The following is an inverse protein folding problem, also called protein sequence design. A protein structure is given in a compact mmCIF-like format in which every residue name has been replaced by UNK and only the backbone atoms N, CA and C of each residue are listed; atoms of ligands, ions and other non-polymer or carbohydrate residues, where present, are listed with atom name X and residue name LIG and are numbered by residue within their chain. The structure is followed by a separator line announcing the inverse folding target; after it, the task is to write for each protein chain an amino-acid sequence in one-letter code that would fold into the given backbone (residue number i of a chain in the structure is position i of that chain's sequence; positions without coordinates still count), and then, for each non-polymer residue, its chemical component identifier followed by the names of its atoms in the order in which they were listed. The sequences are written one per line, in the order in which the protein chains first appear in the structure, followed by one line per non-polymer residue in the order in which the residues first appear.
data_IF_621985452932
#
_entry.id   IF_621985452932
#
_cell.length_a   1.000
_cell.length_b   1.000
_cell.length_c   1.000
_cell.angle_alpha   90.00
_cell.angle_beta   90.00
_cell.angle_gamma   90.00
#
_symmetry.space_group_name_H-M   'P 1'
#
loop_
_entity.id
_entity.type
_entity.pdbx_description
1 polymer ?
#
# COMPACT_ATOMS: atom_id res chain seq x y z
N UNK A 1 12.00 3.92 -5.20
CA UNK A 1 12.53 3.64 -7.10
C UNK A 1 12.65 2.22 -7.38
N UNK A 2 12.59 2.42 -8.52
CA UNK A 2 12.33 0.59 -9.10
C UNK A 2 12.91 0.88 -10.38
N UNK A 3 13.45 -0.36 -11.07
CA UNK A 3 13.55 -0.41 -12.98
C UNK A 3 12.77 -1.70 -12.98
N UNK A 4 11.76 -1.64 -13.62
CA UNK A 4 10.90 -2.86 -14.36
C UNK A 4 11.31 -2.94 -15.83
N UNK A 5 11.46 -4.04 -15.78
CA UNK A 5 11.01 -4.73 -17.42
C UNK A 5 9.76 -5.60 -17.63
N UNK A 6 9.47 -4.89 -19.01
CA UNK A 6 7.66 -5.69 -18.83
C UNK A 6 8.12 -5.53 -20.67
N UNK A 7 6.47 -6.63 -20.94
CA UNK A 7 6.48 -6.63 -22.45
C UNK A 7 6.34 -5.09 -23.12
N UNK A 8 5.70 -3.98 -22.95
CA UNK A 8 5.45 -2.99 -23.38
C UNK A 8 5.85 -1.53 -21.97
N UNK A 9 6.53 -0.38 -22.67
CA UNK A 9 7.13 0.55 -21.29
C UNK A 9 6.61 1.73 -22.32
N UNK A 10 5.70 2.10 -22.35
CA UNK A 10 5.56 3.48 -23.11
C UNK A 10 4.70 4.66 -22.66
N UNK A 11 4.95 5.85 -22.52
CA UNK A 11 4.57 7.09 -22.03
C UNK A 11 3.35 7.35 -22.51
N UNK A 12 2.09 7.48 -21.39
CA UNK A 12 0.91 7.74 -22.06
C UNK A 12 0.03 6.64 -21.55
N UNK A 13 0.10 5.19 -21.17
CA UNK A 13 -0.07 4.10 -21.31
C UNK A 13 -0.53 3.81 -19.72
N UNK A 14 -0.26 4.90 -18.74
CA UNK A 14 -0.52 4.80 -16.86
C UNK A 14 -2.13 4.48 -17.03
N UNK A 15 -2.45 3.90 -16.23
CA UNK A 15 -3.94 3.77 -15.92
C UNK A 15 -4.23 3.13 -14.40
N UNK A 16 -4.77 3.63 -13.77
CA UNK A 16 -5.60 3.27 -12.52
C UNK A 16 -6.27 1.87 -12.56
N UNK A 17 -5.99 1.05 -11.77
CA UNK A 17 -6.87 -0.33 -11.22
C UNK A 17 -6.43 -0.90 -10.05
N UNK A 18 -7.46 -1.18 -9.48
CA UNK A 18 -8.08 -1.82 -8.32
C UNK A 18 -6.87 -1.21 -7.26
N UNK A 19 -7.25 0.28 -7.36
CA UNK A 19 -6.27 1.38 -6.57
C UNK A 19 -4.77 1.43 -6.73
N UNK A 20 -4.42 0.37 -7.61
CA UNK A 20 -2.63 0.68 -8.34
C UNK A 20 -2.20 1.12 -9.34
N UNK A 21 -1.37 1.68 -9.64
CA UNK A 21 -0.80 2.66 -11.25
C UNK A 21 -0.02 1.43 -11.78
N UNK A 22 -0.84 1.51 -13.15
CA UNK A 22 0.05 0.54 -14.04
C UNK A 22 0.33 0.97 -15.08
N UNK A 23 1.56 0.61 -16.08
CA UNK A 23 1.83 0.98 -16.70
C UNK A 23 2.41 0.03 -18.09
N UNK A 24 1.75 -1.05 -17.94
CA UNK A 24 1.97 -2.51 -18.41
C UNK A 24 1.37 -3.41 -18.47
N UNK A 25 -0.05 -3.25 -19.44
CA UNK A 25 -1.22 -3.99 -19.60
C UNK A 25 -0.52 -5.37 -20.49
N UNK A 26 -0.94 -6.57 -20.32
CA UNK A 26 -1.10 -7.55 -21.06
C UNK A 26 0.21 -8.47 -21.34
N UNK A 27 1.13 -8.51 -20.14
CA UNK A 27 1.96 -8.76 -20.23
C UNK A 27 3.01 -9.47 -18.48
N UNK A 28 4.00 -10.15 -18.80
CA UNK A 28 4.43 -10.32 -18.14
C UNK A 28 5.76 -9.06 -17.80
N UNK A 29 5.78 -9.10 -16.25
CA UNK A 29 7.13 -7.89 -15.61
C UNK A 29 7.60 -8.52 -14.30
N UNK A 30 8.89 -8.10 -14.70
CA UNK A 30 9.79 -8.30 -13.50
C UNK A 30 10.16 -6.52 -12.84
N UNK A 31 10.00 -6.61 -11.53
CA UNK A 31 10.28 -5.23 -10.63
C UNK A 31 11.67 -5.43 -10.03
N UNK A 32 12.28 -4.82 -9.78
CA UNK A 32 13.54 -4.52 -8.91
C UNK A 32 14.04 -2.90 -8.65
N UNK A 33 14.15 -2.93 -7.03
CA UNK A 33 14.64 -1.47 -6.33
C UNK A 33 14.81 -1.95 -4.96
N UNK A 34 14.44 -0.56 -4.58
CA UNK A 34 14.63 0.38 -3.42
C UNK A 34 13.37 0.76 -2.67
N UNK A 35 13.35 0.57 -1.74
CA UNK A 35 12.38 1.33 -0.95
C UNK A 35 13.20 2.13 0.16
N UNK A 36 12.55 3.29 0.78
CA UNK A 36 13.23 3.80 2.20
C UNK A 36 12.02 4.64 2.65
N UNK A 37 11.25 4.35 3.56
CA UNK A 37 10.42 4.62 4.72
C UNK A 37 11.19 5.04 5.99
N UNK A 38 9.72 6.03 6.41
CA UNK A 38 10.18 6.42 8.10
C UNK A 38 10.45 5.59 8.65
N UNK A 39 10.59 5.94 10.30
CA UNK A 39 10.55 4.67 11.42
C UNK A 39 9.31 4.71 11.43
N UNK A 40 8.41 3.62 11.77
CA UNK A 40 7.02 3.70 12.24
C UNK A 40 6.98 3.30 13.48
N UNK A 41 8.13 2.34 14.09
CA UNK A 41 7.99 2.41 15.61
C UNK A 41 9.35 2.41 16.05
N UNK A 42 9.36 2.92 17.20
CA UNK A 42 10.16 3.80 18.25
C UNK A 42 11.70 2.74 18.21
N UNK A 43 13.22 3.40 18.23
CA UNK A 43 14.11 2.46 17.99
C UNK A 43 14.07 1.87 16.60
N UNK A 44 13.58 1.67 15.18
CA UNK A 44 14.00 0.78 14.38
C UNK A 44 14.70 1.01 13.88
N UNK A 45 15.46 -0.63 13.72
CA UNK A 45 16.71 -0.40 12.83
C UNK A 45 17.01 -0.25 11.75
N UNK A 46 15.97 -0.37 11.09
CA UNK A 46 16.06 -0.60 9.35
C UNK A 46 14.93 0.16 8.94
N UNK A 47 15.06 1.22 8.05
CA UNK A 47 14.18 1.63 6.86
C UNK A 47 14.32 1.95 5.64
N UNK A 48 15.04 1.04 5.39
CA UNK A 48 15.50 0.66 3.77
C UNK A 48 15.25 -0.55 3.32
N UNK A 49 14.73 -0.79 2.33
CA UNK A 49 15.10 -2.22 1.75
C UNK A 49 14.94 -2.37 0.63
N UNK A 50 15.65 -3.76 -0.06
CA UNK A 50 15.52 -4.06 -1.86
C UNK A 50 13.54 -4.34 -1.90
N UNK A 51 13.20 -3.94 -3.16
CA UNK A 51 12.28 -4.60 -3.38
C UNK A 51 11.89 -4.98 -4.66
N UNK A 52 11.41 -6.29 -4.46
CA UNK A 52 11.91 -7.26 -5.60
C UNK A 52 9.92 -8.11 -6.59
N UNK A 53 9.52 -7.70 -7.11
CA UNK A 53 8.39 -7.86 -7.58
C UNK A 53 8.10 -8.89 -8.91
N UNK A 54 7.67 -9.44 -9.10
CA UNK A 54 7.42 -10.78 -10.47
C UNK A 54 6.06 -11.05 -10.75
N UNK A 55 5.67 -10.75 -11.97
CA UNK A 55 4.41 -11.53 -12.30
C UNK A 55 3.61 -11.36 -13.74
N UNK A 56 3.01 -11.47 -13.63
CA UNK A 56 1.78 -10.97 -14.82
C UNK A 56 0.43 -9.97 -14.75
N UNK A 57 0.35 -8.65 -15.64
CA UNK A 57 -0.53 -8.03 -15.44
C UNK A 57 -1.16 -7.99 -16.63
N UNK A 58 -2.73 -8.47 -16.51
CA UNK A 58 -3.30 -8.81 -17.94
C UNK A 58 -4.90 -7.67 -17.41
N UNK A 59 -5.39 -7.73 -18.37
CA UNK A 59 -6.69 -6.57 -19.06
C UNK A 59 -7.71 -6.83 -16.87
N UNK A 60 -8.09 -8.29 -17.21
CA UNK A 60 -8.67 -8.14 -16.07
C UNK A 60 -8.12 -8.63 -14.70
N UNK A 61 -7.31 -9.76 -15.18
CA UNK A 61 -6.18 -10.80 -13.99
C UNK A 61 -5.44 -10.17 -13.64
N UNK A 62 -4.49 -10.45 -12.13
CA UNK A 62 -3.06 -9.38 -12.49
C UNK A 62 -2.74 -10.44 -11.24
N UNK A 63 -1.76 -11.07 -11.34
CA UNK A 63 -0.82 -11.86 -10.03
C UNK A 63 0.57 -11.66 -10.30
N UNK A 64 1.02 -11.11 -9.05
CA UNK A 64 2.25 -10.65 -8.87
C UNK A 64 2.85 -11.24 -7.36
N UNK A 65 4.21 -10.58 -6.72
CA UNK A 65 4.13 -11.00 -5.60
C UNK A 65 3.56 -10.17 -4.54
N UNK A 66 3.18 -8.79 -5.22
CA UNK A 66 1.97 -8.01 -4.29
C UNK A 66 0.86 -8.55 -3.74
N UNK A 67 0.51 -9.32 -4.94
CA UNK A 67 -1.12 -9.96 -4.26
C UNK A 67 -1.67 -10.53 -5.86
N UNK A 68 -2.89 -11.24 -5.43
CA UNK A 68 -3.91 -11.64 -6.87
C UNK A 68 -5.25 -10.83 -7.12
N UNK A 69 -5.51 -10.17 -8.36
CA UNK A 69 -6.48 -9.38 -8.61
C UNK A 69 -7.29 -10.25 -9.66
N UNK A 70 -8.59 -9.50 -9.84
CA UNK A 70 -9.84 -10.07 -10.69
C UNK A 70 -10.10 -8.98 -10.93
N UNK A 71 -11.15 -8.37 -12.25
CA UNK A 71 -11.85 -7.22 -12.22
C UNK A 71 -12.98 -8.22 -12.64
N UNK A 72 -14.42 -7.94 -12.25
CA UNK A 72 -15.26 -8.96 -12.63
C UNK A 72 -16.38 -8.11 -12.87
N UNK A 73 -16.26 -6.80 -13.07
CA UNK A 73 -17.02 -5.81 -13.36
C UNK A 73 -16.58 -4.64 -14.39
N UNK A 74 -16.66 -3.94 -15.29
CA UNK A 74 -15.98 -2.94 -16.07
C UNK A 74 -15.14 -3.03 -16.92
N UNK A 75 -14.82 -2.37 -17.60
CA UNK A 75 -13.80 -2.31 -18.70
C UNK A 75 -13.11 -1.38 -18.76
N UNK A 76 -11.73 -1.00 -19.37
CA UNK A 76 -10.80 0.22 -19.49
C UNK A 76 -11.59 1.40 -19.24
N UNK A 77 -12.76 1.62 -20.22
CA UNK A 77 -12.95 2.32 -20.71
C UNK A 77 -14.66 2.78 -19.73
N UNK A 78 -14.83 2.03 -19.39
CA UNK A 78 -16.58 2.06 -18.11
C UNK A 78 -16.10 2.94 -17.21
N UNK A 79 -17.34 3.65 -16.23
CA UNK A 79 -17.31 4.74 -15.44
C UNK A 79 -17.44 3.66 -14.08
N UNK A 80 -17.48 2.11 -13.93
CA UNK A 80 -17.46 1.42 -12.81
C UNK A 80 -16.33 0.50 -12.95
N UNK A 81 -15.34 0.35 -12.78
CA UNK A 81 -15.06 -1.04 -12.82
C UNK A 81 -14.60 -1.91 -11.45
N UNK A 82 -15.20 -3.15 -10.96
CA UNK A 82 -15.24 -3.88 -9.45
C UNK A 82 -14.38 -5.12 -9.54
N UNK A 83 -13.42 -4.70 -9.00
CA UNK A 83 -12.73 -6.31 -8.41
C UNK A 83 -12.58 -6.61 -7.00
N UNK A 84 -12.27 -8.47 -7.21
CA UNK A 84 -12.04 -8.78 -6.09
C UNK A 84 -10.24 -9.09 -5.92
N UNK A 85 -9.80 -8.78 -4.66
CA UNK A 85 -8.54 -9.45 -4.38
C UNK A 85 -7.86 -9.89 -3.72
N UNK A 86 -6.78 -10.48 -3.29
CA UNK A 86 -6.03 -11.36 -2.24
C UNK A 86 -4.58 -10.61 -1.91
N UNK A 87 -4.46 -10.28 -1.03
CA UNK A 87 -2.91 -9.63 -0.69
C UNK A 87 -2.54 -10.01 0.85
N UNK A 88 -1.18 -10.00 0.72
CA UNK A 88 -0.34 -9.63 2.02
C UNK A 88 -0.75 -8.21 2.90
N UNK A 89 -1.07 -7.95 4.11
CA UNK A 89 -1.60 -7.07 4.56
C UNK A 89 -0.99 -7.06 6.07
N UNK A 90 -0.36 -5.74 6.51
CA UNK A 90 0.02 -5.72 7.67
C UNK A 90 1.44 -4.92 8.12
N UNK A 91 1.61 -5.20 9.79
CA UNK A 91 2.45 -4.66 9.95
C UNK A 91 3.60 -5.57 10.62
N UNK A 92 4.83 -5.69 10.02
CA UNK A 92 5.56 -7.06 11.31
C UNK A 92 5.88 -6.43 12.37
N UNK A 93 5.79 -7.38 13.28
CA UNK A 93 6.18 -6.29 14.73
C UNK A 93 7.03 -7.56 15.50
N UNK A 94 8.63 -7.33 15.54
CA UNK A 94 9.42 -8.29 16.16
C UNK A 94 10.51 -7.40 16.71
N UNK A 95 11.21 -7.70 17.83
CA UNK A 95 12.15 -7.09 18.17
C UNK A 95 13.42 -7.44 16.65
N UNK A 96 13.26 -8.10 16.20
CA UNK A 96 14.37 -8.15 14.96
C UNK A 96 13.81 -6.62 14.06
N UNK A 97 12.98 -6.13 14.11
CA UNK A 97 12.54 -4.58 13.31
C UNK A 97 12.88 -3.63 14.28
N UNK A 98 12.31 -3.63 15.40
CA UNK A 98 12.62 -2.53 16.19
C UNK A 98 13.48 -2.74 17.88
N UNK A 99 13.97 -2.07 18.24
CA UNK A 99 14.50 -2.30 19.56
C UNK A 99 13.31 -2.46 20.38
N UNK A 100 12.45 -1.48 20.48
CA UNK A 100 11.01 -1.07 21.03
C UNK A 100 10.31 -2.01 21.41
N UNK A 101 10.25 -3.41 20.66
CA UNK A 101 9.36 -4.25 20.31
C UNK A 101 10.43 -5.22 21.36
N UNK A 102 10.90 -5.55 21.98
CA UNK A 102 11.79 -6.74 22.34
C UNK A 102 10.65 -6.66 23.87
N UNK A 103 10.44 -8.44 23.62
CA UNK A 103 9.21 -8.50 25.08
C UNK A 103 7.61 -8.39 24.65
N UNK A 104 7.06 -8.15 22.93
CA UNK A 104 6.36 -7.71 22.83
C UNK A 104 5.92 -9.57 22.23
N UNK A 105 4.93 -9.98 22.27
CA UNK A 105 4.20 -10.78 21.34
C UNK A 105 4.39 -10.07 19.63
N UNK A 106 5.16 -11.74 19.16
CA UNK A 106 5.31 -11.35 17.27
C UNK A 106 4.02 -11.22 16.89
N UNK A 107 4.20 -10.75 15.97
CA UNK A 107 2.58 -9.97 14.85
C UNK A 107 3.11 -10.37 13.35
N UNK A 108 2.90 -11.43 12.46
CA UNK A 108 3.10 -11.45 11.27
C UNK A 108 1.94 -10.37 10.37
N UNK A 109 2.34 -10.16 9.23
CA UNK A 109 1.20 -9.94 8.36
C UNK A 109 0.63 -11.03 7.55
N UNK A 110 -0.67 -10.80 7.96
CA UNK A 110 -1.55 -11.11 7.85
C UNK A 110 -2.14 -11.31 6.10
N UNK A 111 -2.84 -11.99 5.75
CA UNK A 111 -3.80 -12.59 4.11
C UNK A 111 -4.85 -11.78 3.93
N UNK A 112 -5.16 -10.83 3.58
CA UNK A 112 -6.21 -10.39 3.90
C UNK A 112 -6.87 -10.51 1.93
N UNK A 113 -8.30 -10.36 1.99
CA UNK A 113 -9.55 -10.49 0.95
C UNK A 113 -10.23 -9.70 1.06
N UNK A 114 -9.97 -8.66 0.06
CA UNK A 114 -10.75 -7.47 -0.35
C UNK A 114 -11.32 -7.24 -2.00
N UNK A 115 -12.68 -6.41 -1.50
CA UNK A 115 -13.45 -5.23 -3.24
C UNK A 115 -12.87 -4.31 -3.02
N UNK A 116 -12.82 -3.93 -4.82
CA UNK A 116 -12.53 -2.82 -4.68
C UNK A 116 -13.68 -2.00 -5.92
N UNK A 117 -13.66 -0.89 -5.69
CA UNK A 117 -14.60 -0.25 -6.60
C UNK A 117 -13.61 1.29 -7.45
N UNK A 118 -13.31 1.43 -8.72
CA UNK A 118 -13.06 1.87 -9.28
C UNK A 118 -13.94 3.02 -10.02
N UNK A 119 -13.90 4.29 -9.66
CA UNK A 119 -15.18 5.36 -10.60
C UNK A 119 -14.06 6.45 -10.96
N UNK A 120 -14.11 6.14 -12.84
CA UNK A 120 -13.37 6.66 -13.45
C UNK A 120 -14.19 7.75 -14.34
N UNK A 121 -13.60 9.17 -13.65
CA UNK A 121 -14.27 9.92 -13.62
C UNK A 121 -14.58 10.65 -15.10
N UNK A 122 -12.94 10.85 -15.29
CA UNK A 122 -12.78 10.96 -16.76
C UNK A 122 -11.54 10.06 -17.07
N UNK A 123 -10.73 10.48 -18.36
CA UNK A 123 -9.51 9.30 -18.61
C UNK A 123 -8.84 10.07 -17.97
N UNK A 124 -8.54 11.05 -17.56
CA UNK A 124 -7.22 10.85 -16.27
C UNK A 124 -7.60 11.24 -14.59
N UNK A 125 -8.89 11.16 -14.19
CA UNK A 125 -9.50 11.34 -13.31
C UNK A 125 -10.45 9.60 -12.86
N UNK A 126 -9.19 9.25 -11.01
CA UNK A 126 -10.30 8.11 -10.97
C UNK A 126 -9.71 8.15 -9.36
N UNK A 127 -10.93 7.61 -9.20
CA UNK A 127 -11.37 7.82 -7.25
C UNK A 127 -11.44 6.47 -7.47
N UNK A 128 -10.63 5.50 -6.42
CA UNK A 128 -10.21 4.00 -6.54
C UNK A 128 -11.21 3.67 -4.69
N UNK A 129 -11.59 3.21 -4.67
CA UNK A 129 -11.93 2.46 -3.33
C UNK A 129 -11.88 1.00 -2.89
N UNK A 130 -11.22 0.49 -1.47
CA UNK A 130 -11.62 -0.48 -1.26
C UNK A 130 -11.67 -1.15 0.21
N UNK A 131 -12.56 -2.02 0.37
CA UNK A 131 -13.01 -2.65 1.70
C UNK A 131 -12.41 -4.20 1.58
N UNK A 132 -11.70 -4.54 2.71
CA UNK A 132 -10.94 -6.00 2.73
C UNK A 132 -10.78 -6.15 4.39
N UNK A 133 -10.50 -7.79 4.43
CA UNK A 133 -10.94 -8.24 6.02
C UNK A 133 -9.89 -9.31 6.29
N UNK A 134 -9.34 -9.28 6.87
CA UNK A 134 -8.43 -10.01 7.24
C UNK A 134 -8.99 -11.80 7.52
N UNK A 135 -8.27 -12.59 6.63
CA UNK A 135 -8.43 -13.86 6.33
C UNK A 135 -7.57 -14.98 6.71
N UNK A 136 -6.34 -14.79 7.17
CA UNK A 136 -5.49 -15.53 7.80
C UNK A 136 -5.76 -15.58 9.09
N UNK A 137 -6.74 -15.32 9.64
CA UNK A 137 -6.99 -14.79 11.17
C UNK A 137 -5.84 -14.58 11.78
N UNK A 138 -4.91 -13.67 11.44
CA UNK A 138 -3.90 -13.12 12.52
C UNK A 138 -4.88 -12.02 12.86
N UNK A 139 -5.42 -11.54 12.38
CA UNK A 139 -6.69 -10.65 13.14
C UNK A 139 -7.84 -10.23 12.55
N UNK A 140 -8.82 -9.99 13.57
CA UNK A 140 -10.56 -10.34 12.95
C UNK A 140 -11.24 -8.95 12.56
N UNK A 141 -10.34 -8.21 12.38
CA UNK A 141 -10.50 -6.68 12.02
C UNK A 141 -11.19 -6.28 10.37
N UNK A 142 -11.37 -5.34 9.71
CA UNK A 142 -11.46 -4.73 8.13
C UNK A 142 -10.12 -2.97 8.11
N UNK A 143 -9.87 -2.91 7.27
CA UNK A 143 -9.79 -2.03 6.39
C UNK A 143 -10.51 -1.34 5.38
N UNK A 144 -10.80 -0.50 5.01
CA UNK A 144 -10.90 0.04 3.60
C UNK A 144 -10.74 1.79 3.88
N UNK A 145 -10.79 1.80 2.43
CA UNK A 145 -10.46 3.36 2.12
C UNK A 145 -10.66 4.25 0.61
N UNK A 146 -10.35 5.05 0.30
CA UNK A 146 -10.40 5.60 -0.92
C UNK A 146 -9.10 6.49 -1.76
N UNK A 147 -8.69 6.44 -2.28
CA UNK A 147 -7.66 7.23 -3.08
C UNK A 147 -8.32 7.90 -4.59
N UNK A 148 -8.04 8.87 -4.66
CA UNK A 148 -8.31 10.53 -5.84
C UNK A 148 -6.87 10.26 -6.34
N UNK A 149 -6.58 9.87 -8.04
CA UNK A 149 -5.88 9.97 -8.74
C UNK A 149 -5.98 10.44 -9.84
N UNK A 150 -5.12 11.91 -10.00
CA UNK A 150 -4.82 12.47 -11.63
C UNK A 150 -3.45 11.94 -12.11
N UNK A 151 -3.96 11.76 -13.13
CA UNK A 151 -3.04 11.02 -14.35
C UNK A 151 -2.53 12.62 -15.62
N UNK A 152 -1.19 12.77 -15.14
CA UNK A 152 -0.65 14.00 -16.13
C UNK A 152 0.60 13.44 -17.11
N UNK A 153 0.61 13.28 -18.66
CA UNK A 153 1.41 13.07 -18.98
C UNK A 153 2.66 14.53 -19.30
N UNK A 154 3.31 14.64 -19.23
CA UNK A 154 4.54 16.01 -19.13
C UNK A 154 5.83 14.74 -19.98
N UNK A 155 5.64 15.51 -21.29
CA UNK A 155 6.38 14.86 -22.35
C UNK A 155 6.61 13.52 -22.55
N UNK A 156 7.55 12.42 -21.64
CA UNK A 156 7.45 11.36 -22.23
C UNK A 156 7.61 10.46 -20.20
N UNK A 157 7.29 12.09 -19.53
CA UNK A 157 6.91 11.08 -17.83
C UNK A 157 5.32 11.22 -18.03
N UNK A 158 5.14 9.64 -17.32
CA UNK A 158 3.29 10.19 -16.13
C UNK A 158 3.71 10.35 -15.19
N UNK A 159 3.60 11.42 -14.71
CA UNK A 159 2.92 11.76 -13.16
C UNK A 159 1.74 12.03 -12.77
N UNK A 160 1.65 11.09 -11.70
CA UNK A 160 0.40 10.40 -11.14
C UNK A 160 0.16 11.17 -9.80
N UNK A 161 -0.14 12.25 -9.11
CA UNK A 161 -0.25 12.81 -7.92
C UNK A 161 -1.81 11.90 -7.74
N UNK A 162 -1.62 11.75 -6.12
CA UNK A 162 -3.09 10.78 -5.50
C UNK A 162 -2.87 11.23 -4.18
N UNK A 163 -4.21 11.45 -3.63
CA UNK A 163 -4.78 11.75 -2.28
C UNK A 163 -5.71 10.55 -1.73
N UNK A 164 -5.27 10.26 -0.44
CA UNK A 164 -5.97 8.83 0.18
C UNK A 164 -6.38 8.80 1.24
N UNK A 165 -7.60 8.35 1.54
CA UNK A 165 -8.02 8.63 3.16
C UNK A 165 -8.10 6.77 3.68
N UNK A 166 -7.78 6.35 4.41
CA UNK A 166 -8.07 5.03 4.99
C UNK A 166 -8.36 4.90 5.92
N UNK A 167 -9.13 3.97 6.77
CA UNK A 167 -10.00 3.37 8.14
C UNK A 167 -9.30 2.00 7.84
N UNK A 168 -9.22 1.95 9.47
CA UNK A 168 -8.90 1.00 10.24
C UNK A 168 -9.61 0.77 11.01
N UNK A 169 -9.97 -0.45 11.16
CA UNK A 169 -11.28 -0.36 12.43
C UNK A 169 -10.32 -1.07 13.88
N UNK A 170 -10.74 -0.73 15.11
CA UNK A 170 -10.09 -0.96 16.09
C UNK A 170 -9.49 -2.36 16.28
N UNK A 171 -9.91 -3.33 16.14
CA UNK A 171 -9.49 -5.04 15.75
C UNK A 171 -8.34 -5.18 15.13
N UNK A 172 -7.96 -4.34 14.14
CA UNK A 172 -6.58 -3.80 13.04
C UNK A 172 -5.58 -3.07 14.12
N UNK A 173 -6.32 -1.98 14.52
CA UNK A 173 -5.14 -0.64 15.25
C UNK A 173 -4.78 -1.88 16.70
N UNK A 174 -5.83 -2.69 16.90
CA UNK A 174 -5.02 -2.72 18.51
C UNK A 174 -4.19 -4.41 18.61
N UNK A 175 -4.66 -5.00 17.41
CA UNK A 175 -4.02 -6.10 16.99
C UNK A 175 -1.92 -5.57 16.67
N UNK A 176 -1.83 -4.33 15.67
CA UNK A 176 -0.68 -4.14 15.21
C UNK A 176 -0.03 -3.26 16.31
N UNK A 177 -0.67 -2.33 16.84
CA UNK A 177 -0.26 -1.36 17.40
C UNK A 177 -0.78 -1.18 19.19
N UNK A 178 -1.50 -2.16 19.40
CA UNK A 178 -1.39 -2.37 20.64
C UNK A 178 -0.88 -3.30 21.51
N UNK A 179 -0.53 -2.72 22.87
CA UNK A 179 0.53 -3.05 23.95
C UNK A 179 -0.43 -3.35 24.80
N UNK A 180 -0.33 -4.68 25.45
CA UNK A 180 -1.15 -5.10 26.74
C UNK A 180 -0.31 -5.13 28.00
N UNK A 181 -0.67 -5.05 28.95
CA UNK A 181 -0.68 -5.13 30.39
C UNK A 181 1.03 -5.58 30.16
N UNK A 182 0.87 -7.04 29.74
CA UNK A 182 2.26 -8.09 29.96
C UNK A 182 2.86 -7.37 29.49
N UNK A 183 3.14 -6.33 28.10
CA UNK A 183 3.76 -5.87 27.64
C UNK A 183 4.13 -4.69 27.79
N UNK A 184 3.38 -4.41 28.67
CA UNK A 184 3.96 -2.52 29.43
C UNK A 184 5.16 -3.06 30.24
N UNK A 185 6.27 -1.92 29.90
CA UNK A 185 7.38 -1.49 30.41
C UNK A 185 7.05 -0.07 31.12
N UNK A 186 8.24 0.43 32.07
CA UNK A 186 8.57 1.64 32.08
C UNK A 186 8.88 2.67 30.72
N UNK A 187 9.34 2.20 29.97
CA UNK A 187 9.45 3.40 28.73
C UNK A 187 8.40 2.49 27.49
N UNK A 188 7.22 1.84 27.42
CA UNK A 188 6.23 1.79 26.80
C UNK A 188 5.49 0.99 27.56
N UNK A 189 4.34 2.10 27.89
CA UNK A 189 3.00 2.26 27.97
C UNK A 189 1.66 0.97 27.34
N UNK A 190 1.14 0.44 28.33
CA UNK A 190 -0.31 -0.09 27.83
C UNK A 190 -0.71 0.82 27.01
N UNK A 191 -1.35 0.19 25.91
CA UNK A 191 -2.15 1.21 24.82
C UNK A 191 -3.40 0.16 24.14
N UNK A 192 -4.30 0.37 23.96
CA UNK A 192 -5.57 -0.20 23.30
C UNK A 192 -5.76 0.31 22.54
N UNK A 193 -5.30 -0.21 21.07
CA UNK A 193 -5.68 0.88 19.92
C UNK A 193 -7.23 0.85 19.71
N UNK A 194 -7.60 1.87 18.87
CA UNK A 194 -8.85 2.31 18.36
C UNK A 194 -9.04 2.41 17.30
N UNK A 195 -10.18 2.39 16.43
CA UNK A 195 -10.57 2.56 15.33
C UNK A 195 -9.90 4.06 14.64
N UNK A 196 -9.41 4.20 13.67
CA UNK A 196 -8.67 5.39 13.59
C UNK A 196 -9.24 5.47 12.29
N UNK A 197 -8.92 6.81 11.49
CA UNK A 197 -8.76 7.56 10.11
C UNK A 197 -7.42 7.99 9.46
N UNK A 198 -6.82 7.38 8.58
CA UNK A 198 -5.65 7.94 8.00
C UNK A 198 -5.33 8.60 6.82
N UNK A 199 -4.61 9.62 6.43
CA UNK A 199 -4.52 10.42 5.23
C UNK A 199 -3.45 10.67 4.71
N UNK A 200 -3.23 10.52 3.36
CA UNK A 200 -2.23 9.95 2.42
C UNK A 200 -2.33 11.13 1.22
N UNK A 201 -0.96 11.59 0.89
CA UNK A 201 -0.75 12.55 0.12
C UNK A 201 0.72 11.74 -0.68
N UNK A 202 0.53 11.25 -2.01
CA UNK A 202 1.88 11.18 -2.80
C UNK A 202 1.68 11.51 -4.03
N UNK A 203 2.85 10.57 -5.08
CA UNK A 203 2.89 10.90 -6.50
C UNK A 203 3.85 9.94 -7.01
N UNK A 204 3.44 9.20 -8.23
CA UNK A 204 4.49 8.53 -8.83
C UNK A 204 4.61 8.99 -10.06
N UNK A 205 5.95 8.73 -10.14
CA UNK A 205 6.73 9.08 -11.54
C UNK A 205 6.91 7.56 -12.43
N UNK A 206 6.73 7.95 -14.02
CA UNK A 206 7.16 6.68 -14.69
C UNK A 206 7.58 6.79 -15.79
N UNK A 207 9.12 6.59 -16.15
CA UNK A 207 9.61 7.39 -17.19
C UNK A 207 10.34 6.52 -17.89
N UNK A 208 9.43 5.72 -19.15
CA UNK A 208 10.17 4.82 -19.60
C UNK A 208 11.47 5.31 -20.73
N UNK A 209 12.50 4.04 -20.35
CA UNK A 209 13.54 4.27 -20.88
C UNK A 209 13.68 3.74 -22.29
N UNK A 210 12.86 2.40 -22.89
CA UNK A 210 13.29 2.25 -23.70
C UNK A 210 11.80 1.36 -24.31
N UNK A 211 10.85 0.80 -25.30
CA UNK A 211 9.94 0.03 -25.19
C UNK A 211 9.83 -1.16 -24.70
N UNK A 212 10.77 -1.64 -24.00
CA UNK A 212 10.54 -2.84 -22.75
C UNK A 212 10.94 -2.60 -21.25
N UNK A 213 11.54 -1.11 -20.96
CA UNK A 213 11.80 -0.73 -19.92
C UNK A 213 11.72 0.32 -19.08
N UNK A 214 11.55 0.59 -18.06
CA UNK A 214 10.60 2.06 -17.34
C UNK A 214 11.51 1.76 -15.97
N UNK A 215 11.94 3.54 -15.56
CA UNK A 215 12.01 3.50 -14.45
C UNK A 215 10.45 4.25 -13.44
N UNK A 216 10.82 3.65 -12.54
CA UNK A 216 9.40 4.51 -11.24
C UNK A 216 9.50 4.83 -9.97
N UNK A 217 9.36 5.78 -9.81
CA UNK A 217 9.78 6.28 -7.94
C UNK A 217 8.05 6.49 -7.80
N UNK A 218 8.00 6.32 -6.81
CA UNK A 218 6.89 6.64 -5.63
C UNK A 218 7.56 7.58 -5.03
N UNK A 219 6.66 8.61 -3.62
CA UNK A 219 6.56 9.18 -2.92
C UNK A 219 5.30 9.41 -2.14
N UNK A 220 5.31 8.84 -1.00
CA UNK A 220 3.86 9.07 -0.06
C UNK A 220 4.39 9.75 1.34
N UNK A 221 3.64 10.89 2.06
CA UNK A 221 3.43 10.95 2.75
C UNK A 221 1.70 10.54 3.52
N UNK A 222 1.76 9.90 5.21
CA UNK A 222 1.02 9.31 5.58
C UNK A 222 1.26 10.27 6.86
N UNK A 223 -0.24 10.60 7.49
CA UNK A 223 -0.64 11.19 8.30
C UNK A 223 -1.67 10.11 9.28
N UNK A 224 -0.93 9.41 10.00
CA UNK A 224 -1.13 8.58 10.85
C UNK A 224 -2.17 8.87 11.77
N UNK A 225 -3.78 8.26 12.13
CA UNK A 225 -4.62 8.70 13.32
C UNK A 225 -4.29 8.73 14.66
N UNK A 226 -5.29 8.84 15.88
CA UNK A 226 -4.28 8.64 16.70
C UNK A 226 -5.03 7.72 17.26
N UNK A 227 -5.92 6.77 16.77
CA UNK A 227 -5.68 5.23 17.14
C UNK A 227 -4.72 4.54 16.75
N UNK A 228 -3.38 4.91 15.89
CA UNK A 228 -2.25 4.22 15.75
C UNK A 228 -0.72 5.19 16.43
N UNK A 229 -1.52 6.34 16.84
CA UNK A 229 0.13 6.97 16.90
C UNK A 229 -0.07 7.80 17.79
N UNK A 230 -1.02 7.72 18.98
CA UNK A 230 -0.66 7.63 20.83
C UNK A 230 -0.24 6.25 20.61
N UNK A 231 0.25 5.16 20.05
CA UNK A 231 0.51 4.07 20.85
C UNK A 231 2.06 4.36 21.33
N UNK A 232 2.26 3.93 22.13
CA UNK A 232 3.38 4.18 23.33
C UNK A 232 4.46 3.62 22.36
N UNK A 233 4.48 2.65 21.40
CA UNK A 233 5.85 2.09 20.22
C UNK A 233 5.77 2.77 19.03
N UNK A 234 4.72 3.73 18.97
CA UNK A 234 5.43 4.46 17.39
C UNK A 234 6.15 5.39 17.05
N UNK A 235 6.33 5.88 16.67
CA UNK A 235 7.71 6.56 16.74
C UNK A 235 7.06 8.36 16.28
N UNK A 236 6.23 8.40 15.04
CA UNK A 236 5.73 9.92 14.61
C UNK A 236 4.11 9.27 14.18
N UNK A 237 3.92 10.32 14.20
CA UNK A 237 2.68 10.54 13.33
C UNK A 237 2.53 10.87 11.85
N UNK A 238 3.80 11.09 11.44
CA UNK A 238 4.12 12.02 9.98
C UNK A 238 5.11 10.66 9.39
N UNK A 239 4.51 9.75 8.62
CA UNK A 239 5.40 8.84 7.66
C UNK A 239 5.74 8.61 6.37
N UNK A 240 6.20 8.80 6.22
CA UNK A 240 7.16 9.08 4.66
C UNK A 240 8.13 7.73 3.85
N UNK A 241 7.56 7.51 2.39
CA UNK A 241 7.91 6.76 1.99
C UNK A 241 8.58 6.78 0.39
N UNK A 242 9.62 6.37 -0.32
CA UNK A 242 9.82 6.76 -1.61
C UNK A 242 10.85 5.35 -2.00
#
# INVERSE_FOLDING_TARGET
LTLTAAGTATAGDTYIRNGNIYNNEGGWMVEAGVVQASDLFKDQKHNTAPVLNGGYHGEDFNADLGGINYRFLGDNDELLNMSAYVVGSGVPRDSDVAKSLKGTKRRDIAIDLGLNADFRLDPNNVISTYLQHGVSGAYKGFQGGATYFHIMNIGNVDFVPFASVSYQSKDYVDYYFGVTDKEARANRKAYKGDATVNYGLGYKLVVPITEHWQISQVSQYTRLGSGISDSSIVDSANQWAV
#
